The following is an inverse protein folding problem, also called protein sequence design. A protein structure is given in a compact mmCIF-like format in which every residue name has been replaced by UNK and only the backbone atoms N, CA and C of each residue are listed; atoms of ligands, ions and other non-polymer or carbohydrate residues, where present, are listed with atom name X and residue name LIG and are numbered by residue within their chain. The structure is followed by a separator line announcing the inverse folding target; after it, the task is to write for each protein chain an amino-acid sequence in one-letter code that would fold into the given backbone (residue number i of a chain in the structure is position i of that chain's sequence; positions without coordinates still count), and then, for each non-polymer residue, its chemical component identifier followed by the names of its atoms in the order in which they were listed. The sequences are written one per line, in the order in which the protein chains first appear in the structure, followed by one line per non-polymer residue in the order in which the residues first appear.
data_IF_986189294952
#
_entry.id   IF_986189294952
#
_cell.length_a   1.000
_cell.length_b   1.000
_cell.length_c   1.000
_cell.angle_alpha   90.00
_cell.angle_beta   90.00
_cell.angle_gamma   90.00
#
_symmetry.space_group_name_H-M   'P 1'
#
loop_
_entity.id
_entity.type
_entity.pdbx_description
1 polymer ?
#
# COMPACT_ATOMS: atom_id res chain seq x y z
N UNK A 1 7.74 -22.63 -21.92
CA UNK A 1 7.86 -22.24 -20.70
C UNK A 1 7.77 -22.95 -19.58
N UNK A 2 8.43 -23.72 -18.71
CA UNK A 2 7.69 -24.50 -17.48
C UNK A 2 7.65 -23.14 -16.31
N UNK A 3 6.42 -22.61 -16.35
CA UNK A 3 5.94 -21.75 -15.71
C UNK A 3 6.18 -22.01 -14.02
N UNK A 4 5.90 -23.06 -13.31
CA UNK A 4 6.36 -24.05 -11.87
C UNK A 4 8.52 -23.97 -11.82
N UNK A 5 9.06 -23.01 -12.74
CA UNK A 5 10.00 -22.95 -12.23
C UNK A 5 10.59 -21.59 -11.91
N UNK A 6 10.84 -21.42 -10.57
CA UNK A 6 11.14 -19.95 -10.20
C UNK A 6 12.16 -19.16 -9.68
N UNK A 7 12.85 -20.07 -11.03
CA UNK A 7 14.43 -19.65 -11.31
C UNK A 7 14.56 -18.69 -13.06
N UNK A 8 13.45 -18.05 -13.28
CA UNK A 8 13.32 -17.59 -14.85
C UNK A 8 13.06 -16.30 -14.22
N UNK A 9 13.30 -15.25 -14.99
CA UNK A 9 13.32 -14.00 -15.11
C UNK A 9 12.03 -13.41 -14.53
N UNK A 10 10.36 -13.80 -15.08
CA UNK A 10 8.95 -13.49 -14.95
C UNK A 10 8.95 -14.01 -13.85
N UNK A 11 9.21 -14.89 -12.94
CA UNK A 11 9.40 -15.40 -11.39
C UNK A 11 10.07 -14.72 -10.71
N UNK A 12 11.35 -14.02 -10.92
CA UNK A 12 12.29 -13.24 -10.12
C UNK A 12 11.76 -11.67 -10.05
N UNK A 13 10.58 -11.40 -10.89
CA UNK A 13 10.49 -10.02 -11.38
C UNK A 13 8.72 -9.43 -11.02
N UNK A 14 8.10 -10.34 -10.62
CA UNK A 14 6.60 -10.34 -10.63
C UNK A 14 6.48 -9.61 -9.92
N UNK A 15 7.08 -9.54 -8.70
CA UNK A 15 6.70 -8.95 -7.46
C UNK A 15 6.39 -7.32 -7.92
N UNK A 16 6.83 -6.64 -8.75
CA UNK A 16 7.36 -5.44 -9.50
C UNK A 16 5.87 -5.33 -10.24
N UNK A 17 4.76 -6.39 -10.15
CA UNK A 17 3.22 -5.76 -10.78
C UNK A 17 2.84 -5.47 -9.40
N UNK A 18 2.87 -6.05 -8.09
CA UNK A 18 2.24 -5.81 -6.99
C UNK A 18 2.64 -4.57 -6.38
N UNK A 19 4.36 -4.38 -6.61
CA UNK A 19 4.84 -2.77 -6.07
C UNK A 19 3.91 -1.52 -7.15
N UNK A 20 4.41 -2.04 -8.09
CA UNK A 20 3.66 -0.73 -8.96
C UNK A 20 1.91 -0.71 -9.26
N UNK A 21 1.60 -1.46 -8.57
CA UNK A 21 -0.17 -1.64 -8.95
C UNK A 21 -0.46 -0.70 -7.44
N UNK A 22 -0.01 -0.92 -6.27
CA UNK A 22 0.12 -0.46 -5.19
C UNK A 22 0.51 0.77 -4.97
N UNK A 23 1.58 1.33 -5.59
CA UNK A 23 2.37 2.27 -5.46
C UNK A 23 1.21 3.21 -6.23
N UNK A 24 0.79 3.29 -7.60
CA UNK A 24 0.30 3.67 -8.19
C UNK A 24 -1.27 4.43 -7.33
N UNK A 25 -1.69 3.18 -6.85
CA UNK A 25 -3.42 3.26 -6.27
C UNK A 25 -3.36 4.35 -5.16
N UNK A 26 -1.98 3.77 -4.20
CA UNK A 26 -1.98 5.10 -3.32
C UNK A 26 -1.09 6.60 -3.67
N UNK A 27 -0.39 6.31 -4.09
CA UNK A 27 -0.05 7.90 -5.13
C UNK A 27 -1.30 8.93 -5.50
N UNK A 28 -2.09 8.12 -6.18
CA UNK A 28 -3.28 8.56 -6.95
C UNK A 28 -4.26 9.53 -6.23
N UNK A 29 -4.61 8.39 -5.04
CA UNK A 29 -5.18 8.70 -3.92
C UNK A 29 -5.02 9.72 -2.69
N UNK A 30 -3.50 9.33 -2.32
CA UNK A 30 -2.88 10.17 -1.40
C UNK A 30 -2.35 11.16 -2.13
N UNK A 31 -1.86 12.16 -2.97
CA UNK A 31 -1.49 13.05 -3.61
C UNK A 31 -2.50 14.17 -3.10
N UNK A 32 -3.84 14.12 -3.66
CA UNK A 32 -4.79 15.20 -3.59
C UNK A 32 -4.99 15.67 -2.20
N UNK A 33 -4.72 14.73 -0.80
CA UNK A 33 -5.06 14.18 -0.10
C UNK A 33 -3.81 15.28 0.84
N UNK A 34 -2.73 15.75 -0.25
CA UNK A 34 -1.49 16.67 0.91
C UNK A 34 -1.95 18.22 0.02
N UNK A 35 -3.26 18.53 -0.14
CA UNK A 35 -3.61 19.49 -0.65
C UNK A 35 -4.84 20.06 -0.52
N UNK A 36 -5.60 20.22 -1.86
CA UNK A 36 -7.28 20.77 -1.65
C UNK A 36 -8.28 19.60 -0.69
N UNK A 37 -7.77 18.56 -0.83
CA UNK A 37 -8.32 17.15 -0.13
C UNK A 37 -8.48 17.98 1.53
N UNK A 38 -7.30 17.60 2.11
CA UNK A 38 -6.76 17.88 3.31
C UNK A 38 -7.71 18.64 4.70
N UNK A 39 -9.22 19.08 3.77
CA UNK A 39 -10.08 20.29 4.02
C UNK A 39 -11.35 19.36 4.19
N UNK A 40 -11.57 18.20 3.56
CA UNK A 40 -12.77 17.61 3.31
C UNK A 40 -12.79 16.46 4.51
N UNK A 41 -11.47 16.02 4.87
CA UNK A 41 -10.67 14.76 6.25
C UNK A 41 -10.55 15.30 7.29
N UNK A 42 -10.30 16.67 7.33
CA UNK A 42 -9.77 17.89 8.37
C UNK A 42 -8.23 17.45 9.14
N UNK A 43 -8.56 17.21 10.66
CA UNK A 43 -7.11 17.24 11.12
C UNK A 43 -6.58 15.86 10.80
N UNK A 44 -7.77 14.73 10.02
CA UNK A 44 -7.30 12.95 9.99
C UNK A 44 -6.47 13.26 8.47
N UNK A 45 -6.85 14.50 7.32
CA UNK A 45 -6.28 14.33 6.47
C UNK A 45 -4.79 14.64 6.48
N UNK A 46 -4.04 15.27 7.15
CA UNK A 46 -2.83 15.30 7.49
C UNK A 46 -2.06 13.89 7.82
N UNK A 47 -2.76 13.36 8.17
CA UNK A 47 -2.62 11.72 8.32
C UNK A 47 -2.32 10.89 7.21
N UNK A 48 -3.44 10.49 6.99
CA UNK A 48 -4.20 9.93 5.75
C UNK A 48 -3.27 10.30 4.36
N UNK A 49 -3.55 11.73 3.86
CA UNK A 49 -2.45 12.37 2.65
C UNK A 49 -1.21 11.52 2.49
N UNK A 50 -0.21 12.16 3.62
CA UNK A 50 1.29 11.85 3.97
C UNK A 50 1.50 10.54 3.69
N UNK A 51 0.49 9.26 4.48
CA UNK A 51 0.64 7.98 5.17
C UNK A 51 0.36 7.25 3.43
N UNK A 52 -0.60 7.51 2.68
CA UNK A 52 -1.15 7.16 1.51
C UNK A 52 -0.23 7.07 0.52
N UNK A 53 0.64 8.71 0.15
CA UNK A 53 1.61 9.72 -0.70
C UNK A 53 3.01 8.61 -0.21
N UNK A 54 3.05 8.99 0.69
CA UNK A 54 4.54 8.32 0.75
C UNK A 54 4.68 6.96 1.22
N UNK A 55 3.63 6.40 1.64
CA UNK A 55 3.27 4.52 1.69
C UNK A 55 3.86 4.40 0.43
N UNK A 56 2.76 4.89 -0.45
CA UNK A 56 2.96 4.35 -1.87
C UNK A 56 4.42 4.51 -2.40
N UNK A 57 5.17 6.04 -2.42
CA UNK A 57 6.61 6.04 -2.92
C UNK A 57 7.47 4.63 -2.52
N UNK A 58 7.70 4.98 -0.88
CA UNK A 58 8.39 4.60 -0.18
C UNK A 58 8.38 2.67 -0.62
N UNK A 59 7.25 2.19 -0.89
CA UNK A 59 7.33 0.86 -1.66
C UNK A 59 7.50 0.88 -3.20
N UNK A 60 7.13 2.17 -4.05
CA UNK A 60 8.28 2.19 -5.08
C UNK A 60 9.39 1.97 -5.25
N UNK A 61 10.09 2.81 -4.27
CA UNK A 61 11.58 3.06 -4.57
C UNK A 61 12.23 2.85 -3.72
N UNK A 62 11.61 1.87 -2.64
CA UNK A 62 12.34 1.51 -1.52
C UNK A 62 13.50 0.37 -2.15
N UNK A 63 13.52 -0.31 -2.79
CA UNK A 63 14.25 -1.27 -3.89
C UNK A 63 15.63 -1.23 -4.32
N UNK A 64 15.58 0.01 -4.54
CA UNK A 64 16.61 1.31 -5.16
C UNK A 64 17.37 1.85 -3.87
N UNK A 65 16.49 2.01 -2.88
CA UNK A 65 17.42 2.86 -1.63
C UNK A 65 18.12 1.42 -1.09
N UNK A 66 19.73 1.23 -0.82
CA UNK A 66 20.25 0.72 -0.19
C UNK A 66 21.30 0.99 1.47
N UNK A 67 19.42 0.91 1.58
CA UNK A 67 19.53 1.31 3.34
C UNK A 67 18.76 0.10 3.97
N UNK A 68 20.17 -0.17 5.09
CA UNK A 68 19.04 -1.48 6.21
C UNK A 68 17.83 -2.28 5.37
N UNK A 69 18.31 -3.76 5.64
CA UNK A 69 17.41 -4.74 5.23
C UNK A 69 16.33 -4.15 4.83
N UNK A 70 15.89 -3.31 3.83
CA UNK A 70 14.34 -3.39 2.94
C UNK A 70 13.52 -2.33 3.92
N UNK A 71 14.53 -1.80 5.12
CA UNK A 71 14.08 -0.77 5.58
C UNK A 71 12.56 0.24 5.18
N UNK A 72 12.96 0.69 4.23
CA UNK A 72 12.25 1.90 3.10
C UNK A 72 11.13 1.36 2.78
N UNK A 73 10.85 0.00 1.98
CA UNK A 73 9.84 -0.68 1.49
C UNK A 73 8.81 -0.79 2.85
N UNK A 74 9.57 -2.02 3.76
CA UNK A 74 8.57 -2.39 5.04
C UNK A 74 7.97 -1.20 5.73
N UNK A 75 9.13 0.13 5.78
CA UNK A 75 8.42 1.35 6.30
C UNK A 75 6.87 2.17 5.52
N UNK A 76 7.01 2.00 4.55
CA UNK A 76 5.94 2.21 3.45
C UNK A 76 5.06 1.40 3.23
N UNK A 77 5.26 -0.18 3.71
CA UNK A 77 4.37 -0.82 3.52
C UNK A 77 3.46 -0.52 5.34
N UNK A 78 3.91 -0.83 5.85
CA UNK A 78 3.59 -0.48 7.42
C UNK A 78 2.75 0.87 7.08
N UNK A 79 3.05 2.34 6.64
CA UNK A 79 2.44 3.31 6.62
C UNK A 79 1.07 2.78 5.79
N UNK A 80 1.09 2.65 4.78
CA UNK A 80 -0.51 1.84 4.00
C UNK A 80 -1.63 0.84 4.82
N UNK A 81 -0.67 -0.12 5.68
CA UNK A 81 -1.45 -0.84 6.58
C UNK A 81 -2.25 -0.45 7.80
N UNK A 82 -1.37 0.24 8.35
CA UNK A 82 -2.33 1.81 9.05
C UNK A 82 -3.21 2.74 8.57
N UNK A 83 -3.24 2.92 7.19
CA UNK A 83 -4.84 3.46 6.51
C UNK A 83 -5.37 2.79 6.14
N UNK A 84 -5.12 1.43 5.83
CA UNK A 84 -6.33 0.24 5.08
C UNK A 84 -7.22 -0.09 6.40
N UNK A 85 -5.90 -0.16 7.55
CA UNK A 85 -7.30 -0.73 9.28
C UNK A 85 -8.11 0.39 9.66
N UNK A 86 -7.85 2.04 9.28
CA UNK A 86 -8.56 3.21 9.30
C UNK A 86 -9.54 3.16 8.50
N UNK A 87 -9.58 2.49 6.89
CA UNK A 87 -10.17 2.42 5.86
C UNK A 87 -11.38 1.08 6.17
N UNK A 88 -10.91 -0.14 6.51
CA UNK A 88 -12.04 -1.03 6.81
C UNK A 88 -12.78 -0.57 8.37
N UNK A 89 -12.18 -0.19 9.08
CA UNK A 89 -12.80 0.42 10.44
C UNK A 89 -14.08 1.68 10.05
N UNK A 90 -13.20 2.22 9.28
CA UNK A 90 -14.78 3.45 8.48
C UNK A 90 -16.06 2.56 7.57
N UNK A 91 -15.47 1.71 7.06
CA UNK A 91 -16.75 1.04 5.90
C UNK A 91 -17.19 0.09 6.75
N UNK A 92 -16.36 -0.96 7.79
CA UNK A 92 -17.05 -1.51 8.58
C UNK A 92 -18.28 -1.27 9.50
N UNK A 93 -18.03 -0.22 10.07
CA UNK A 93 -18.76 0.67 11.24
C UNK A 93 -19.35 1.26 11.31
N UNK A 94 -18.72 2.46 10.53
CA UNK A 94 -19.16 4.22 10.99
C UNK A 94 -19.69 4.17 9.52
N UNK A 95 -19.53 3.79 8.40
CA UNK A 95 -20.43 4.08 7.08
C UNK A 95 -21.22 3.72 6.83
N UNK A 96 -21.95 2.45 7.59
CA UNK A 96 -22.78 1.11 7.63
C UNK A 96 -23.19 0.64 5.88
N UNK A 97 -21.47 0.29 5.37
CA UNK A 97 -22.21 -0.05 3.90
C UNK A 97 -22.29 -1.43 4.50
N UNK A 98 -23.09 -1.93 3.51
CA UNK A 98 -24.53 -3.11 3.13
C UNK A 98 -23.60 -4.07 2.66
N UNK A 99 -22.51 -4.61 3.57
CA UNK A 99 -21.96 -6.10 3.12
C UNK A 99 -20.45 -6.41 3.08
N UNK A 100 -19.95 -7.50 3.39
CA UNK A 100 -18.83 -7.78 3.10
C UNK A 100 -18.09 -7.88 1.80
N UNK A 101 -18.75 -7.40 0.90
CA UNK A 101 -18.38 -7.39 -0.95
C UNK A 101 -17.85 -5.46 -0.36
N UNK A 102 -18.12 -4.98 0.47
CA UNK A 102 -17.85 -3.42 -0.19
C UNK A 102 -16.16 -2.90 0.75
N UNK A 103 -15.62 -4.24 1.81
CA UNK A 103 -14.60 -4.28 2.24
C UNK A 103 -13.69 -4.84 1.41
N UNK A 104 -13.52 -5.38 0.24
CA UNK A 104 -12.85 -6.51 -0.94
C UNK A 104 -11.55 -5.79 -0.98
N UNK A 105 -11.82 -4.75 -1.25
CA UNK A 105 -10.77 -3.88 -1.94
C UNK A 105 -9.85 -3.42 -0.88
N UNK A 106 -10.27 -3.41 0.44
CA UNK A 106 -9.39 -2.32 1.23
C UNK A 106 -8.67 -3.77 2.07
N UNK A 107 -9.28 -4.50 2.00
CA UNK A 107 -8.57 -6.42 2.80
C UNK A 107 -7.63 -6.64 2.00
N UNK A 108 -7.90 -6.29 0.42
CA UNK A 108 -6.80 -6.42 -0.75
C UNK A 108 -5.49 -6.08 -0.07
N UNK A 109 -6.10 -4.96 -0.25
CA UNK A 109 -4.51 -3.79 -0.21
C UNK A 109 -4.19 -3.92 1.21
N UNK A 110 -4.63 -4.12 2.16
CA UNK A 110 -4.31 -4.67 3.42
C UNK A 110 -3.56 -5.65 3.40
N UNK A 111 -4.00 -6.53 2.55
CA UNK A 111 -3.13 -8.38 2.71
C UNK A 111 -1.54 -7.93 1.72
N UNK A 112 -2.11 -6.99 0.71
CA UNK A 112 -0.85 -6.62 -0.38
C UNK A 112 0.19 -6.24 0.38
N UNK A 113 0.04 -4.89 0.93
CA UNK A 113 0.84 -4.20 2.20
C UNK A 113 1.41 -4.83 3.48
N UNK A 114 0.81 -5.88 3.85
CA UNK A 114 1.70 -6.36 4.67
C UNK A 114 2.72 -7.46 4.27
N UNK A 115 2.03 -7.95 3.32
CA UNK A 115 3.49 -8.62 2.18
C UNK A 115 4.89 -7.78 2.11
N UNK A 116 4.58 -6.64 1.77
CA UNK A 116 5.90 -5.51 1.90
C UNK A 116 6.34 -5.64 3.31
N UNK A 117 5.50 -5.04 4.45
CA UNK A 117 5.40 -5.33 5.55
C UNK A 117 7.03 -6.03 6.47
N UNK A 118 6.21 -7.68 5.93
CA UNK A 118 6.90 -8.74 6.01
C UNK A 118 8.46 -9.26 5.28
N UNK A 119 7.95 -9.40 4.02
CA UNK A 119 9.20 -9.90 3.09
C UNK A 119 9.82 -8.65 2.63
N UNK A 120 9.81 -7.67 2.82
CA UNK A 120 10.28 -6.34 2.47
C UNK A 120 10.74 -6.49 0.91
N UNK A 121 12.25 -6.51 0.45
CA UNK A 121 12.38 -6.17 -0.78
C UNK A 121 12.64 -7.72 -1.73
N UNK A 122 12.68 -8.84 -0.68
CA UNK A 122 12.89 -9.94 -0.69
C UNK A 122 11.46 -11.20 -1.32
N UNK A 123 11.09 -10.54 -2.14
CA UNK A 123 9.35 -10.52 -2.60
C UNK A 123 9.82 -11.63 -3.84
#
# INVERSE_FOLDING_TARGET
MNFLNSDNIVSKNIHWLLRIVLAITFVNHGYPKLGKEVASLGMVGYLVGPFEFLGGLFVLVGPFIKYKDSIVTRLGGFMIVVIMLGAIYMHAFSWKDKGFLELEWQMLLFATSLMFVFKGDEM
#
